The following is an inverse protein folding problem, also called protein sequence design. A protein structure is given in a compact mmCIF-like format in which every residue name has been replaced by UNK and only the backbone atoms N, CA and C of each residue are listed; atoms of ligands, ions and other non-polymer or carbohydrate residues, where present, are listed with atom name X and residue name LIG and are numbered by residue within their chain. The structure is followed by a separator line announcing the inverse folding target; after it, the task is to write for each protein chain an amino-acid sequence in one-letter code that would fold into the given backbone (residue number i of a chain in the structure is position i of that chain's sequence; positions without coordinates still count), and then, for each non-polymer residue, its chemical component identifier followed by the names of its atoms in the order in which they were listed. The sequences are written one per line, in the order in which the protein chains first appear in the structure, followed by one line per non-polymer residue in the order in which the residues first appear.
data_IF_399924695638
#
_entry.id   IF_399924695638
#
_cell.length_a   1.000
_cell.length_b   1.000
_cell.length_c   1.000
_cell.angle_alpha   90.00
_cell.angle_beta   90.00
_cell.angle_gamma   90.00
#
_symmetry.space_group_name_H-M   'P 1'
#
loop_
_entity.id
_entity.type
_entity.pdbx_description
1 polymer ?
#
# COMPACT_ATOMS: atom_id res chain seq x y z
N UNK A 1 -35.92 37.26 -4.39
CA UNK A 1 -34.38 36.75 -4.76
C UNK A 1 -33.74 37.49 -4.76
N UNK A 2 -32.57 38.24 -3.75
CA UNK A 2 -32.75 39.67 -3.19
C UNK A 2 -31.33 39.79 -4.29
N UNK A 3 -31.38 41.05 -4.76
CA UNK A 3 -30.34 41.65 -5.71
C UNK A 3 -28.92 41.84 -4.84
N UNK A 4 -29.23 41.58 -3.04
CA UNK A 4 -28.31 41.88 -2.52
C UNK A 4 -27.19 40.35 -2.45
N UNK A 5 -27.74 39.60 -2.97
CA UNK A 5 -26.59 38.37 -3.29
C UNK A 5 -25.91 38.41 -4.88
N UNK A 6 -26.41 38.97 -5.87
CA UNK A 6 -25.85 39.05 -7.17
C UNK A 6 -24.58 40.11 -7.60
N UNK A 7 -24.76 41.26 -6.02
CA UNK A 7 -23.30 42.34 -6.32
C UNK A 7 -22.54 41.72 -5.73
N UNK A 8 -22.15 40.77 -5.00
CA UNK A 8 -20.83 40.11 -4.06
C UNK A 8 -20.68 38.98 -5.16
N UNK A 9 -21.24 38.29 -6.18
CA UNK A 9 -21.08 37.23 -6.77
C UNK A 9 -20.24 37.80 -7.73
N UNK A 10 -20.35 38.34 -8.55
CA UNK A 10 -19.81 38.90 -9.89
C UNK A 10 -18.52 39.60 -9.61
N UNK A 11 -18.08 39.99 -8.63
CA UNK A 11 -16.55 40.45 -8.14
C UNK A 11 -16.14 39.32 -7.85
N UNK A 12 -16.40 38.45 -7.29
CA UNK A 12 -16.21 37.07 -6.63
C UNK A 12 -15.67 36.04 -7.48
N UNK A 13 -16.65 35.95 -8.63
CA UNK A 13 -16.21 35.43 -10.23
C UNK A 13 -15.32 35.84 -10.93
N UNK A 14 -15.09 36.95 -10.89
CA UNK A 14 -14.33 37.48 -11.62
C UNK A 14 -13.07 37.58 -10.93
N UNK A 15 -12.59 37.32 -9.65
CA UNK A 15 -11.31 37.31 -8.97
C UNK A 15 -10.82 35.85 -8.99
N UNK A 16 -11.73 34.98 -8.68
CA UNK A 16 -11.92 33.49 -9.38
C UNK A 16 -11.12 32.87 -10.39
N UNK A 17 -11.93 33.52 -11.46
CA UNK A 17 -11.75 33.38 -13.35
C UNK A 17 -10.48 33.93 -13.20
N UNK A 18 -10.06 35.12 -12.96
CA UNK A 18 -8.69 35.89 -12.66
C UNK A 18 -7.27 35.32 -12.03
N UNK A 19 -7.96 34.44 -10.94
CA UNK A 19 -6.99 33.62 -10.01
C UNK A 19 -6.62 32.70 -11.11
N UNK A 20 -7.76 31.74 -11.51
CA UNK A 20 -8.03 30.06 -12.73
C UNK A 20 -6.71 30.77 -13.56
N UNK A 21 -7.04 31.79 -14.21
CA UNK A 21 -6.17 32.40 -15.23
C UNK A 21 -4.80 32.50 -14.98
N UNK A 22 -4.52 32.64 -13.96
CA UNK A 22 -3.24 33.40 -13.80
C UNK A 22 -2.40 31.84 -13.25
N UNK A 23 -2.88 30.74 -12.72
CA UNK A 23 -2.46 29.03 -12.43
C UNK A 23 -2.37 28.73 -13.66
N UNK A 24 -3.22 29.25 -14.98
CA UNK A 24 -2.43 28.51 -16.04
C UNK A 24 -1.52 28.88 -16.39
N UNK A 25 -0.92 27.18 -17.12
CA UNK A 25 0.68 27.39 -17.55
C UNK A 25 0.64 28.10 -18.62
N UNK A 26 1.66 28.19 -19.56
CA UNK A 26 1.72 28.66 -21.21
C UNK A 26 1.00 27.89 -21.92
N UNK A 27 1.36 26.37 -21.45
CA UNK A 27 0.19 25.03 -22.84
C UNK A 27 -0.67 25.07 -22.45
N UNK A 28 -1.51 26.02 -21.92
CA UNK A 28 -2.90 25.90 -21.53
C UNK A 28 -3.58 24.87 -20.30
N UNK A 29 -2.43 24.17 -19.84
CA UNK A 29 -3.14 23.22 -18.59
C UNK A 29 -2.86 23.79 -17.42
N UNK A 30 -3.61 23.32 -16.14
CA UNK A 30 -3.07 23.76 -14.73
C UNK A 30 -2.95 22.06 -13.67
N UNK A 31 -1.88 22.62 -13.25
CA UNK A 31 -1.06 21.87 -12.28
C UNK A 31 -1.48 22.39 -10.86
N UNK A 32 -2.38 21.62 -10.33
CA UNK A 32 -3.11 21.42 -8.50
C UNK A 32 -1.75 20.33 -7.91
N UNK A 33 -1.50 20.49 -6.71
CA UNK A 33 -1.20 19.89 -6.14
C UNK A 33 -1.87 18.62 -5.30
N UNK A 34 -2.05 17.80 -5.95
CA UNK A 34 -3.20 16.67 -5.07
C UNK A 34 -2.27 16.08 -3.69
N UNK A 35 -3.04 16.37 -2.49
CA UNK A 35 -2.39 16.12 -1.32
C UNK A 35 -2.60 14.13 -1.32
N UNK A 36 -1.20 13.85 -1.08
CA UNK A 36 -1.42 12.40 -1.15
C UNK A 36 -1.97 11.90 0.38
N UNK A 37 -1.95 10.94 0.60
CA UNK A 37 -2.28 9.96 1.55
C UNK A 37 -0.72 9.41 1.72
N UNK A 38 -0.30 9.45 3.35
CA UNK A 38 0.79 8.93 3.92
C UNK A 38 0.80 7.60 3.53
N UNK A 39 -0.02 6.75 3.25
CA UNK A 39 0.20 5.47 2.85
C UNK A 39 1.13 4.85 1.01
N UNK A 40 0.72 6.58 0.48
CA UNK A 40 1.50 5.87 -0.63
C UNK A 40 3.19 6.56 -0.50
N UNK A 41 3.55 7.66 0.16
CA UNK A 41 4.80 8.00 0.38
C UNK A 41 5.36 6.89 1.37
N UNK A 42 4.66 6.10 2.47
CA UNK A 42 5.49 4.76 2.61
C UNK A 42 5.26 3.40 1.79
N UNK A 43 4.32 3.58 0.86
CA UNK A 43 4.67 2.43 0.23
C UNK A 43 5.70 2.28 -0.71
N UNK A 44 5.92 3.71 -1.01
CA UNK A 44 6.99 4.25 -2.24
C UNK A 44 8.56 3.85 -1.50
N UNK A 45 8.61 4.38 -0.25
CA UNK A 45 9.72 4.14 0.44
C UNK A 45 9.85 2.72 0.56
N UNK A 46 9.12 2.23 1.27
CA UNK A 46 9.16 0.61 1.44
C UNK A 46 9.54 -0.19 0.09
N UNK A 47 8.62 -0.34 -0.52
CA UNK A 47 9.23 -0.92 -2.17
C UNK A 47 10.74 -0.23 -2.54
N UNK A 48 11.34 0.85 -2.02
CA UNK A 48 12.24 1.09 -2.78
C UNK A 48 13.22 0.32 -1.84
N UNK A 49 13.57 -0.10 -0.28
CA UNK A 49 13.75 -0.98 0.24
C UNK A 49 13.80 -2.50 -0.12
N UNK A 50 12.74 -2.69 -0.49
CA UNK A 50 12.18 -4.28 -0.51
C UNK A 50 12.94 -4.42 -2.23
N UNK A 51 13.14 -3.73 -3.19
CA UNK A 51 13.80 -3.45 -4.61
C UNK A 51 15.77 -3.32 -4.21
N UNK A 52 15.66 -3.30 -3.20
CA UNK A 52 17.15 -2.47 -2.52
C UNK A 52 17.83 -1.43 -3.39
N UNK A 53 16.78 -0.35 -3.61
CA UNK A 53 17.05 0.80 -4.59
C UNK A 53 17.13 1.99 -3.61
N UNK A 54 16.89 1.63 -2.08
CA UNK A 54 16.90 2.48 -1.39
C UNK A 54 18.37 3.87 -1.30
N UNK A 55 19.49 3.28 -1.97
CA UNK A 55 20.70 4.45 -2.36
C UNK A 55 20.76 4.34 -4.05
N UNK A 56 19.55 3.69 -5.10
CA UNK A 56 19.96 3.61 -6.17
C UNK A 56 19.46 5.21 -6.87
N UNK A 57 20.04 6.16 -7.54
CA UNK A 57 19.09 7.14 -7.97
C UNK A 57 18.03 6.85 -9.02
N UNK A 58 17.19 7.66 -8.64
CA UNK A 58 15.95 7.44 -9.47
C UNK A 58 16.42 8.10 -11.12
N UNK A 59 15.04 7.29 -12.14
CA UNK A 59 15.26 7.39 -13.60
C UNK A 59 15.24 8.72 -13.62
N UNK A 60 15.12 10.08 -12.87
CA UNK A 60 15.51 11.38 -13.50
C UNK A 60 16.08 12.18 -12.67
N UNK A 61 17.43 11.35 -12.51
CA UNK A 61 18.74 11.32 -11.71
C UNK A 61 18.40 12.46 -10.69
N UNK A 62 16.94 12.05 -9.41
CA UNK A 62 16.76 12.56 -8.25
C UNK A 62 17.13 10.98 -7.20
N UNK A 63 18.44 11.67 -7.12
CA UNK A 63 18.91 10.60 -5.78
C UNK A 63 17.88 10.63 -4.52
N UNK A 64 19.18 10.28 -3.41
CA UNK A 64 18.54 9.73 -1.89
C UNK A 64 17.76 11.07 -1.63
N UNK A 65 18.10 12.10 -1.70
CA UNK A 65 17.53 13.22 -1.45
C UNK A 65 15.79 13.70 -1.54
N UNK A 66 15.59 12.71 -3.07
CA UNK A 66 13.89 12.69 -2.94
C UNK A 66 13.71 11.92 -1.96
N UNK A 67 13.96 10.51 -1.19
CA UNK A 67 13.36 9.70 -0.33
C UNK A 67 13.42 10.13 0.67
N UNK A 68 14.36 11.39 1.14
CA UNK A 68 14.55 11.91 2.06
C UNK A 68 13.59 13.20 2.87
N UNK A 69 12.98 14.08 1.07
CA UNK A 69 11.75 14.65 0.76
C UNK A 69 10.77 14.19 1.26
N UNK A 70 10.44 12.58 0.73
CA UNK A 70 9.15 11.84 1.43
C UNK A 70 9.03 11.24 2.51
N UNK A 71 10.36 11.04 3.17
CA UNK A 71 10.30 10.91 4.54
C UNK A 71 9.81 11.94 5.39
N UNK A 72 10.05 13.26 5.12
CA UNK A 72 9.97 14.56 5.42
C UNK A 72 8.52 14.63 5.75
N UNK A 73 7.46 14.78 4.51
CA UNK A 73 6.50 14.68 4.21
C UNK A 73 5.81 13.92 4.88
N UNK A 74 6.10 12.46 5.20
CA UNK A 74 5.38 11.72 5.92
C UNK A 74 5.66 11.49 7.41
N UNK A 75 6.48 12.60 7.93
CA UNK A 75 6.48 13.07 9.52
C UNK A 75 5.70 14.40 9.87
N UNK A 76 5.46 15.26 8.36
CA UNK A 76 4.92 16.20 8.33
C UNK A 76 3.15 15.90 8.58
N UNK A 77 3.18 15.19 8.05
CA UNK A 77 1.74 14.11 7.87
C UNK A 77 1.08 13.46 9.38
N UNK A 78 1.90 13.47 10.38
CA UNK A 78 1.97 12.90 11.20
C UNK A 78 0.65 13.84 12.50
N UNK A 79 -0.23 12.80 12.75
CA UNK A 79 -1.20 13.77 13.36
C UNK A 79 -0.57 13.54 14.64
N UNK A 80 -1.18 14.46 15.69
CA UNK A 80 -1.81 14.98 17.18
C UNK A 80 -1.28 13.58 18.20
N UNK A 81 -2.24 12.63 17.87
CA UNK A 81 -2.55 11.37 17.97
C UNK A 81 -0.90 10.44 17.67
N UNK A 82 -0.28 10.56 16.94
CA UNK A 82 0.84 9.99 16.49
C UNK A 82 0.60 8.90 15.62
N UNK A 83 -0.43 8.95 15.08
CA UNK A 83 -0.94 8.03 14.25
C UNK A 83 -0.86 8.98 12.30
N UNK A 84 -1.35 7.70 11.34
CA UNK A 84 -1.42 8.33 9.88
C UNK A 84 -2.62 7.74 9.45
N UNK A 85 -2.90 8.55 8.74
CA UNK A 85 -4.50 7.60 8.15
C UNK A 85 -4.14 7.43 6.70
N UNK A 86 -5.31 7.47 5.73
CA UNK A 86 -5.60 7.37 4.75
C UNK A 86 -5.77 8.43 3.46
N UNK A 87 -5.74 9.68 4.31
CA UNK A 87 -5.27 11.11 3.66
C UNK A 87 -5.80 12.27 4.55
N UNK A 88 -5.51 13.55 4.09
CA UNK A 88 -6.09 14.53 5.10
C UNK A 88 -7.32 14.42 5.46
N UNK A 89 -7.56 14.90 6.69
CA UNK A 89 -8.60 14.98 7.60
C UNK A 89 -9.44 13.47 7.58
N UNK A 90 -8.35 12.45 7.74
CA UNK A 90 -8.98 11.16 7.65
C UNK A 90 -8.60 10.60 9.36
N UNK A 91 -9.39 9.75 9.35
CA UNK A 91 -8.96 8.91 10.86
C UNK A 91 -7.66 8.55 11.12
N UNK A 92 -7.40 7.65 12.13
CA UNK A 92 -6.32 7.15 12.02
C UNK A 92 -6.19 5.75 11.84
N UNK A 93 -5.53 5.51 11.25
CA UNK A 93 -5.18 3.51 10.12
C UNK A 93 -3.99 3.34 10.79
N UNK A 94 -4.27 1.79 11.40
CA UNK A 94 -3.25 1.23 11.45
C UNK A 94 -2.32 0.59 10.79
N UNK A 95 -2.49 -0.06 9.72
CA UNK A 95 -2.11 -0.05 8.23
C UNK A 95 -0.90 0.92 7.52
N UNK A 96 -1.52 2.11 7.45
CA UNK A 96 -0.96 3.56 7.71
C UNK A 96 0.44 3.70 8.45
N UNK A 97 -0.38 3.35 9.55
CA UNK A 97 0.11 3.93 11.02
C UNK A 97 1.88 3.04 11.12
N UNK A 98 1.67 1.76 11.07
CA UNK A 98 2.55 0.23 10.66
C UNK A 98 3.54 0.82 9.80
N UNK A 99 3.13 1.11 8.52
CA UNK A 99 4.13 1.33 6.88
C UNK A 99 4.65 2.49 7.67
N UNK A 100 4.18 3.37 7.77
CA UNK A 100 4.72 4.67 8.04
C UNK A 100 5.88 4.86 9.44
N UNK A 101 5.54 4.44 10.37
CA UNK A 101 6.73 3.94 11.35
C UNK A 101 7.58 3.22 10.91
N UNK A 102 7.62 2.21 10.12
CA UNK A 102 8.54 1.01 9.43
C UNK A 102 9.21 2.00 8.66
N UNK A 103 8.99 2.72 7.71
CA UNK A 103 9.46 3.43 6.35
C UNK A 103 10.43 4.70 7.28
N UNK A 104 10.31 5.36 8.58
CA UNK A 104 10.84 6.25 8.92
C UNK A 104 11.72 5.36 9.85
N UNK A 105 11.46 4.46 10.14
CA UNK A 105 12.59 3.74 10.83
C UNK A 105 14.20 3.12 9.99
N UNK A 106 13.27 2.45 8.71
CA UNK A 106 14.50 2.23 8.17
C UNK A 106 14.92 3.63 7.22
N UNK A 107 14.00 4.82 7.15
CA UNK A 107 14.97 6.13 6.95
C UNK A 107 16.24 6.59 7.82
N UNK A 108 15.89 6.02 9.16
CA UNK A 108 17.08 6.33 10.04
C UNK A 108 16.56 6.96 11.26
N UNK A 109 14.91 7.06 11.61
CA UNK A 109 14.73 8.03 12.73
C UNK A 109 14.96 6.92 13.62
N UNK A 110 14.97 7.31 14.66
CA UNK A 110 15.25 6.59 16.37
C UNK A 110 13.75 5.82 16.52
N UNK A 111 13.70 4.86 16.85
CA UNK A 111 12.51 4.61 17.68
C UNK A 111 12.23 5.29 19.30
N UNK A 112 13.03 5.07 19.92
CA UNK A 112 12.48 6.15 21.03
C UNK A 112 12.79 7.76 20.99
N UNK A 113 12.41 8.60 19.64
CA UNK A 113 11.90 10.06 19.26
C UNK A 113 10.72 9.78 19.27
N UNK A 114 10.56 11.68 19.60
CA UNK A 114 8.80 11.47 20.38
C UNK A 114 7.78 11.33 19.00
N UNK A 115 8.09 11.14 18.03
CA UNK A 115 6.95 10.92 16.91
C UNK A 115 6.73 9.35 16.69
N UNK A 116 8.05 8.71 17.07
CA UNK A 116 8.27 7.26 16.47
C UNK A 116 7.42 6.45 17.70
N UNK A 117 7.76 7.27 19.17
CA UNK A 117 6.45 6.41 20.70
C UNK A 117 5.80 6.89 20.46
N UNK A 118 5.10 7.97 19.71
CA UNK A 118 3.62 8.40 19.53
C UNK A 118 2.56 7.53 18.49
N UNK A 119 3.85 6.85 17.41
CA UNK A 119 3.45 5.86 16.26
C UNK A 119 3.25 4.87 17.08
N UNK A 120 4.23 4.60 17.84
CA UNK A 120 4.62 2.89 18.52
C UNK A 120 3.28 2.63 19.78
N UNK A 121 2.70 3.85 20.35
CA UNK A 121 1.88 3.83 21.06
C UNK A 121 0.12 3.14 20.74
N UNK A 122 0.14 3.89 19.83
CA UNK A 122 -0.85 4.37 18.80
C UNK A 122 -1.13 3.10 17.91
N UNK A 123 -0.09 2.20 17.73
CA UNK A 123 0.13 0.35 17.03
C UNK A 123 -0.79 -0.35 17.82
N UNK A 124 0.25 -0.20 19.39
CA UNK A 124 -0.16 -0.90 20.19
C UNK A 124 -1.68 -0.81 20.90
N UNK A 125 -1.99 0.44 20.97
CA UNK A 125 -3.34 0.49 21.48
C UNK A 125 -4.63 0.53 20.22
N UNK A 126 -4.07 0.11 19.37
CA UNK A 126 -5.35 -0.78 18.04
C UNK A 126 -4.81 -2.08 17.85
N UNK A 127 -4.05 -2.54 18.64
CA UNK A 127 -4.24 -4.00 19.00
C UNK A 127 -2.76 -4.97 18.27
N UNK A 128 -1.68 -4.06 17.87
CA UNK A 128 -0.02 -4.08 17.22
C UNK A 128 -0.51 -4.37 15.67
N UNK A 129 0.78 -4.51 15.43
CA UNK A 129 1.09 -4.95 13.86
C UNK A 129 0.20 -5.77 13.66
N UNK A 130 0.69 -7.13 14.37
CA UNK A 130 -0.49 -8.33 14.06
C UNK A 130 -1.58 -8.05 13.14
N UNK A 131 -2.35 -6.88 14.15
CA UNK A 131 -3.72 -6.78 13.34
C UNK A 131 -3.89 -6.13 12.53
N UNK A 132 -2.53 -5.85 11.60
CA UNK A 132 -2.96 -4.66 10.47
C UNK A 132 -3.33 -5.53 9.13
N UNK A 133 -3.71 -4.97 8.31
CA UNK A 133 -4.41 -5.52 7.56
C UNK A 133 -3.35 -6.06 5.92
N UNK A 134 -3.99 -6.46 5.11
CA UNK A 134 -3.25 -7.85 4.20
C UNK A 134 -1.94 -6.53 3.29
N UNK A 135 -2.26 -5.85 2.64
CA UNK A 135 -1.18 -4.70 2.11
C UNK A 135 -0.42 -5.02 2.90
N UNK A 136 -0.44 -4.47 4.36
CA UNK A 136 1.01 -3.93 5.26
C UNK A 136 1.19 -5.32 5.74
N UNK A 137 0.94 -6.15 5.32
CA UNK A 137 1.23 -7.92 6.00
C UNK A 137 2.08 -8.22 4.74
N UNK A 138 1.82 -7.96 3.50
CA UNK A 138 2.67 -8.30 2.44
C UNK A 138 3.69 -6.82 2.49
N UNK A 139 3.86 -5.92 2.60
CA UNK A 139 5.27 -5.21 2.67
C UNK A 139 6.35 -5.86 4.10
N UNK A 140 5.76 -6.03 4.83
CA UNK A 140 6.22 -6.65 6.41
C UNK A 140 6.66 -8.16 5.91
N UNK A 141 6.02 -9.04 5.07
CA UNK A 141 6.64 -10.15 4.52
C UNK A 141 7.51 -9.80 3.35
N UNK A 142 7.33 -8.87 2.86
CA UNK A 142 8.58 -8.90 2.13
C UNK A 142 10.15 -8.27 2.23
N UNK A 143 9.92 -7.69 3.32
CA UNK A 143 10.88 -7.14 4.45
C UNK A 143 11.38 -8.22 5.15
N UNK A 144 11.10 -9.42 5.07
CA UNK A 144 11.56 -10.57 6.38
C UNK A 144 10.96 -10.31 7.87
N UNK A 145 10.72 -9.14 7.94
CA UNK A 145 9.77 -8.89 9.36
C UNK A 145 8.37 -9.51 10.03
N UNK A 146 7.37 -10.94 8.99
CA UNK A 146 6.78 -11.44 9.33
C UNK A 146 6.78 -12.65 8.12
N UNK A 147 6.49 -13.65 8.71
CA UNK A 147 6.43 -15.12 7.54
C UNK A 147 5.39 -14.61 6.35
N UNK A 148 5.61 -15.00 5.46
CA UNK A 148 4.69 -15.69 3.94
C UNK A 148 3.44 -16.12 4.80
N UNK A 149 3.58 -17.11 6.05
CA UNK A 149 1.85 -17.65 6.42
C UNK A 149 1.48 -17.03 7.09
N UNK A 150 1.33 -15.86 7.68
CA UNK A 150 1.09 -14.61 8.07
C UNK A 150 -0.15 -13.55 6.59
N UNK A 151 0.70 -13.77 5.85
CA UNK A 151 -0.47 -13.51 4.40
C UNK A 151 -1.23 -13.98 4.10
N UNK A 152 -2.38 -14.01 3.55
CA UNK A 152 -3.17 -14.76 2.84
C UNK A 152 -2.78 -14.62 1.32
N UNK A 153 -3.20 -16.09 1.05
CA UNK A 153 -2.36 -17.08 -0.59
C UNK A 153 -3.61 -16.38 -2.00
N UNK A 154 -3.17 -15.39 -2.64
CA UNK A 154 -3.51 -15.10 -3.85
C UNK A 154 -2.95 -15.72 -4.95
N UNK A 155 -3.63 -17.22 -5.86
CA UNK A 155 -3.18 -18.00 -7.00
C UNK A 155 -3.22 -17.39 -7.64
N UNK A 156 -2.10 -17.33 -9.26
CA UNK A 156 -1.80 -16.49 -10.24
C UNK A 156 -2.59 -17.25 -11.11
N UNK A 157 -3.43 -18.24 -11.09
CA UNK A 157 -4.60 -19.51 -11.83
C UNK A 157 -5.67 -18.91 -11.87
N UNK A 158 -6.58 -17.87 -11.00
CA UNK A 158 -7.24 -17.13 -11.03
C UNK A 158 -7.49 -16.14 -12.72
N UNK A 159 -6.37 -16.06 -13.22
CA UNK A 159 -5.98 -15.60 -14.95
C UNK A 159 -6.94 -16.54 -15.63
N UNK A 160 -7.08 -18.05 -14.96
CA UNK A 160 -6.64 -18.78 -16.14
C UNK A 160 -8.79 -18.84 -16.07
N UNK A 161 -9.24 -18.72 -14.75
CA UNK A 161 -10.78 -18.49 -15.14
C UNK A 161 -11.55 -18.38 -16.00
N UNK A 162 -13.25 -18.85 -16.32
CA UNK A 162 -13.77 -18.25 -17.33
C UNK A 162 -13.76 -16.83 -16.79
N UNK A 163 -14.35 -15.57 -18.12
CA UNK A 163 -14.63 -14.43 -18.12
C UNK A 163 -16.10 -14.36 -16.91
N UNK A 164 -16.75 -15.08 -16.94
CA UNK A 164 -18.57 -15.30 -16.06
C UNK A 164 -17.67 -15.76 -14.57
N UNK A 165 -16.91 -16.15 -14.03
CA UNK A 165 -16.17 -16.31 -12.75
C UNK A 165 -16.03 -14.69 -12.39
N UNK A 166 -16.81 -14.74 -10.82
CA UNK A 166 -16.42 -13.22 -10.18
C UNK A 166 -15.54 -13.05 -9.42
N UNK A 167 -14.35 -13.68 -9.95
CA UNK A 167 -12.86 -13.30 -9.79
C UNK A 167 -12.23 -12.97 -11.13
N UNK A 168 -12.80 -12.88 -12.10
CA UNK A 168 -12.35 -12.33 -13.28
C UNK A 168 -13.58 -11.31 -13.79
N UNK A 169 -14.49 -11.31 -13.59
CA UNK A 169 -15.75 -10.94 -14.19
C UNK A 169 -15.46 -8.81 -14.22
N UNK A 170 -16.07 -8.56 -14.90
CA UNK A 170 -16.44 -6.77 -15.87
C UNK A 170 -16.40 -5.90 -14.92
N UNK A 171 -17.21 -7.38 -13.71
CA UNK A 171 -17.72 -5.76 -12.55
C UNK A 171 -16.91 -6.03 -11.22
N UNK A 172 -15.69 -6.17 -11.50
CA UNK A 172 -14.32 -6.22 -10.57
C UNK A 172 -13.57 -5.01 -11.09
N UNK A 173 -13.84 -3.86 -10.39
CA UNK A 173 -12.98 -2.05 -11.12
C UNK A 173 -11.64 -2.52 -11.71
N UNK A 174 -11.32 -1.85 -12.79
CA UNK A 174 -10.15 -1.99 -13.53
C UNK A 174 -8.91 -2.23 -12.46
N UNK A 175 -9.20 -0.89 -11.68
CA UNK A 175 -8.33 -1.08 -9.95
C UNK A 175 -7.76 -2.27 -9.64
N UNK A 176 -9.21 -2.90 -8.93
CA UNK A 176 -9.34 -4.20 -8.17
C UNK A 176 -8.48 -5.08 -8.86
N UNK A 177 -8.72 -5.44 -10.33
CA UNK A 177 -8.30 -6.46 -11.24
C UNK A 177 -6.60 -6.46 -11.54
N UNK A 178 -6.07 -5.49 -11.51
CA UNK A 178 -4.55 -4.88 -11.66
C UNK A 178 -3.64 -5.58 -10.05
N UNK A 179 -4.77 -5.12 -8.81
CA UNK A 179 -3.92 -5.27 -7.90
C UNK A 179 -3.99 -6.90 -7.76
N UNK A 180 -5.44 -7.87 -7.74
CA UNK A 180 -5.03 -9.32 -7.95
C UNK A 180 -4.21 -9.40 -8.74
N UNK A 181 -3.82 -9.19 -9.39
CA UNK A 181 -2.86 -10.19 -11.07
C UNK A 181 -1.01 -9.26 -9.86
N UNK A 182 -0.89 -8.64 -9.66
CA UNK A 182 0.24 -8.31 -8.91
C UNK A 182 0.50 -8.92 -7.81
N UNK A 183 -0.60 -8.99 -6.77
CA UNK A 183 -0.54 -9.79 -5.53
C UNK A 183 -0.13 -11.01 -5.62
N UNK A 184 -0.92 -11.60 -6.83
CA UNK A 184 -0.81 -12.78 -7.33
C UNK A 184 0.85 -13.29 -7.30
N UNK A 185 1.18 -12.57 -8.15
CA UNK A 185 2.57 -12.53 -8.95
C UNK A 185 3.30 -12.58 -7.42
N UNK A 186 3.21 -11.56 -6.45
CA UNK A 186 3.94 -11.95 -5.33
C UNK A 186 3.77 -12.30 -4.28
N UNK A 187 2.56 -13.07 -4.45
CA UNK A 187 2.47 -14.03 -2.82
C UNK A 187 2.72 -15.11 -3.58
N UNK A 188 2.77 -15.65 -4.74
CA UNK A 188 3.64 -16.83 -5.33
C UNK A 188 5.09 -16.58 -5.11
N UNK A 189 5.49 -15.59 -5.64
CA UNK A 189 7.21 -15.54 -5.45
C UNK A 189 7.96 -15.31 -4.00
N UNK A 190 6.82 -14.86 -3.22
CA UNK A 190 7.51 -14.55 -1.69
C UNK A 190 9.16 -14.36 -1.63
N UNK A 191 8.93 -12.61 -2.32
CA UNK A 191 10.30 -12.38 -2.52
C UNK A 191 10.63 -11.48 -1.28
N UNK A 192 11.77 -11.73 0.10
CA UNK A 192 12.04 -11.90 0.84
C UNK A 192 13.45 -11.14 1.03
N UNK A 193 13.59 -9.90 1.22
CA UNK A 193 14.74 -9.00 2.14
C UNK A 193 15.26 -9.75 3.09
N UNK A 194 16.05 -9.98 3.90
CA UNK A 194 16.53 -10.18 5.42
C UNK A 194 16.61 -8.78 5.76
N UNK A 195 16.55 -8.11 6.37
CA UNK A 195 16.90 -6.98 7.06
C UNK A 195 17.83 -6.94 8.50
N UNK A 196 18.41 -6.22 8.75
CA UNK A 196 19.51 -6.14 9.77
C UNK A 196 18.86 -6.10 11.37
N UNK A 197 19.09 -6.67 11.89
CA UNK A 197 18.29 -6.98 13.81
C UNK A 197 17.86 -5.63 13.79
N UNK A 198 18.73 -4.36 13.99
CA UNK A 198 18.46 -3.37 14.53
C UNK A 198 17.66 -2.11 13.72
N UNK A 199 16.84 -2.94 11.97
CA UNK A 199 15.63 -2.84 11.45
C UNK A 199 14.37 -3.43 11.73
N UNK A 200 14.57 -4.02 12.51
CA UNK A 200 12.90 -5.12 13.34
C UNK A 200 12.06 -4.11 13.78
N UNK A 201 10.90 -4.49 13.82
CA UNK A 201 9.80 -3.59 14.52
C UNK A 201 8.93 -4.56 15.23
N UNK A 202 9.78 -4.91 16.20
CA UNK A 202 8.99 -5.88 17.63
C UNK A 202 8.60 -5.40 18.40
N UNK A 203 8.87 -4.18 18.85
CA UNK A 203 8.26 -3.11 19.09
C UNK A 203 7.04 -2.92 19.04
N UNK A 204 6.55 -2.89 17.74
CA UNK A 204 4.95 -3.00 17.28
C UNK A 204 3.61 -3.89 17.52
N UNK A 205 4.09 -4.77 18.18
CA UNK A 205 3.45 -6.15 17.92
C UNK A 205 3.13 -6.67 19.75
N UNK A 206 1.98 -6.78 19.76
CA UNK A 206 1.59 -7.03 21.49
C UNK A 206 1.33 -8.52 21.42
N UNK A 207 1.43 -9.43 20.93
CA UNK A 207 1.51 -10.70 20.90
C UNK A 207 2.58 -11.50 19.83
N UNK A 208 3.85 -11.50 19.99
CA UNK A 208 4.91 -11.98 19.10
C UNK A 208 4.61 -13.45 19.03
N UNK A 209 3.95 -14.26 19.52
CA UNK A 209 3.24 -15.46 19.26
C UNK A 209 1.98 -15.55 18.01
N UNK A 210 1.46 -14.31 18.00
CA UNK A 210 0.54 -13.94 16.87
C UNK A 210 0.89 -13.39 15.60
N UNK A 211 2.06 -12.61 15.79
CA UNK A 211 3.41 -12.17 14.06
C UNK A 211 2.84 -13.35 13.32
N UNK A 212 3.31 -13.87 13.30
CA UNK A 212 3.30 -15.01 12.09
C UNK A 212 1.92 -15.59 11.66
N UNK A 213 0.54 -15.61 12.62
CA UNK A 213 -0.80 -16.24 11.92
C UNK A 213 -1.27 -15.47 11.07
N UNK A 214 -2.12 -16.30 10.05
CA UNK A 214 -3.32 -15.42 9.46
C UNK A 214 -4.45 -14.72 9.73
N UNK A 215 -4.52 -13.64 8.70
CA UNK A 215 -5.17 -12.62 9.37
C UNK A 215 -6.50 -13.58 10.06
N UNK A 216 -7.48 -12.84 11.06
CA UNK A 216 -8.83 -13.20 11.66
C UNK A 216 -8.64 -14.32 12.45
N UNK A 217 -7.26 -14.84 12.58
CA UNK A 217 -7.13 -16.26 12.96
C UNK A 217 -7.98 -15.88 14.96
N UNK A 218 -8.44 -14.42 15.48
CA UNK A 218 -8.61 -13.95 16.55
C UNK A 218 -9.88 -13.73 16.88
N UNK A 219 -10.89 -14.14 15.37
CA UNK A 219 -12.48 -14.77 15.65
C UNK A 219 -13.13 -15.74 15.32
N UNK A 220 -13.55 -16.66 15.86
CA UNK A 220 -13.20 -18.04 14.98
C UNK A 220 -15.24 -18.18 14.71
N UNK A 221 -15.86 -17.21 15.11
CA UNK A 221 -17.35 -17.61 15.13
C UNK A 221 -18.08 -17.71 13.35
N UNK A 222 -17.82 -17.64 12.58
CA UNK A 222 -18.31 -17.46 11.31
C UNK A 222 -17.71 -18.78 10.04
N UNK A 223 -19.21 -19.00 9.79
CA UNK A 223 -18.66 -20.24 8.70
C UNK A 223 -18.31 -19.82 7.73
N UNK A 224 -17.86 -18.51 7.06
CA UNK A 224 -17.29 -17.97 5.84
C UNK A 224 -16.33 -17.87 6.59
N UNK A 225 -15.68 -17.73 7.87
CA UNK A 225 -14.18 -17.00 8.02
C UNK A 225 -13.60 -18.72 8.10
N UNK A 226 -14.21 -19.74 8.89
CA UNK A 226 -13.35 -21.41 8.24
C UNK A 226 -13.47 -21.86 7.01
N UNK A 227 -14.14 -21.77 6.06
CA UNK A 227 -14.10 -21.54 5.04
C UNK A 227 -12.54 -20.99 4.22
N UNK A 228 -12.88 -19.67 4.49
CA UNK A 228 -11.93 -19.09 3.73
C UNK A 228 -10.23 -19.05 3.87
N UNK A 229 -10.14 -19.85 5.72
CA UNK A 229 -9.12 -20.34 6.14
C UNK A 229 -8.65 -21.93 5.68
N UNK A 230 -9.53 -22.25 5.54
CA UNK A 230 -9.57 -23.64 4.49
C UNK A 230 -9.19 -23.60 3.54
N UNK A 231 -9.78 -22.49 2.98
CA UNK A 231 -8.96 -22.52 0.88
C UNK A 231 -7.86 -21.64 1.27
N UNK A 232 -7.40 -20.87 2.06
CA UNK A 232 -5.83 -20.33 2.06
C UNK A 232 -5.25 -21.40 2.67
N UNK A 233 -5.44 -22.11 4.07
CA UNK A 233 -4.73 -23.33 4.27
C UNK A 233 -4.27 -23.94 3.13
N UNK A 234 -5.66 -24.72 2.22
CA UNK A 234 -5.08 -25.46 0.80
C UNK A 234 -4.50 -25.11 0.08
N UNK A 235 -4.39 -23.94 -0.56
CA UNK A 235 -3.31 -23.20 -1.78
C UNK A 235 -1.87 -22.78 -0.56
N UNK A 236 -2.14 -22.89 0.89
CA UNK A 236 -0.46 -22.76 1.30
C UNK A 236 0.09 -24.19 1.35
N UNK A 237 -0.59 -25.53 1.71
CA UNK A 237 -0.03 -26.61 1.22
C UNK A 237 0.29 -26.85 0.07
N UNK A 238 -0.74 -26.51 -1.00
CA UNK A 238 -0.57 -26.76 -2.45
C UNK A 238 0.44 -25.60 -2.80
N UNK A 239 0.82 -24.93 -2.50
CA UNK A 239 2.23 -23.98 -2.54
C UNK A 239 3.32 -24.28 -2.71
N UNK A 240 3.46 -25.81 -1.05
CA UNK A 240 4.34 -26.16 -0.68
C UNK A 240 4.83 -27.09 -1.48
N UNK A 241 3.95 -28.15 -2.29
CA UNK A 241 4.27 -29.00 -3.32
C UNK A 241 4.12 -28.03 -4.89
N UNK A 242 4.99 -26.93 -5.23
CA UNK A 242 4.94 -26.41 -6.27
C UNK A 242 3.87 -25.39 -6.94
N UNK A 243 2.85 -26.49 -6.62
CA UNK A 243 1.62 -25.38 -6.78
C UNK A 243 0.60 -26.46 -7.77
N UNK A 244 -0.37 -25.90 -8.53
CA UNK A 244 -0.77 -26.63 -10.09
C UNK A 244 0.14 -26.81 -11.18
N UNK A 245 -0.26 -27.73 -11.88
CA UNK A 245 0.25 -28.26 -13.01
C UNK A 245 0.47 -26.48 -13.68
N UNK A 246 -0.50 -25.87 -13.83
CA UNK A 246 -0.93 -24.45 -14.57
C UNK A 246 -0.26 -23.52 -14.06
N UNK A 247 0.08 -23.42 -13.15
CA UNK A 247 0.67 -22.24 -12.15
C UNK A 247 1.77 -21.55 -13.28
N UNK A 248 2.99 -22.24 -13.90
CA UNK A 248 3.71 -21.70 -15.19
C UNK A 248 3.00 -20.88 -16.00
N UNK A 249 2.66 -21.19 -16.62
CA UNK A 249 0.93 -20.83 -17.61
C UNK A 249 0.25 -19.50 -16.68
N UNK A 250 -0.29 -20.05 -15.61
CA UNK A 250 -0.72 -18.57 -14.97
C UNK A 250 -0.18 -17.58 -15.03
N UNK A 251 1.29 -17.72 -14.62
CA UNK A 251 2.65 -17.04 -13.93
C UNK A 251 2.51 -15.94 -15.38
N UNK A 252 2.90 -16.35 -16.25
CA UNK A 252 3.27 -16.08 -17.91
C UNK A 252 2.06 -15.35 -18.57
N UNK A 253 0.88 -15.49 -18.17
CA UNK A 253 -0.23 -14.54 -18.86
C UNK A 253 -0.43 -13.67 -17.74
N UNK A 254 -0.36 -13.48 -16.63
CA UNK A 254 -0.32 -12.17 -15.57
C UNK A 254 0.66 -11.55 -15.45
N UNK A 255 1.69 -12.01 -15.91
CA UNK A 255 3.11 -11.16 -16.42
C UNK A 255 3.17 -10.30 -17.50
N UNK A 256 2.60 -11.09 -18.73
CA UNK A 256 1.89 -10.82 -19.77
C UNK A 256 0.83 -9.58 -20.41
N UNK A 257 -0.15 -9.91 -18.74
CA UNK A 257 -1.44 -8.94 -18.76
C UNK A 257 -0.90 -7.86 -18.11
N UNK A 258 -0.12 -7.76 -17.52
CA UNK A 258 0.78 -6.53 -16.80
C UNK A 258 1.41 -5.82 -17.44
N UNK A 259 2.13 -6.20 -18.57
CA UNK A 259 3.20 -5.62 -19.44
C UNK A 259 2.42 -4.72 -20.34
N UNK A 260 0.79 -5.19 -21.06
CA UNK A 260 0.02 -4.94 -21.65
C UNK A 260 -0.60 -3.81 -20.97
N UNK A 261 -0.85 -3.85 -19.85
CA UNK A 261 -2.00 -2.47 -18.83
C UNK A 261 -0.90 -1.59 -18.83
N UNK A 262 0.47 -2.04 -18.42
CA UNK A 262 1.41 -1.05 -18.09
C UNK A 262 1.47 -0.02 -18.68
N UNK A 263 1.68 -0.27 -20.52
CA UNK A 263 2.09 -0.01 -21.59
C UNK A 263 0.84 1.10 -22.29
N UNK A 264 -0.36 1.21 -21.55
CA UNK A 264 -1.97 1.73 -21.64
C UNK A 264 -2.00 2.89 -20.90
N UNK A 265 -0.78 3.44 -19.77
CA UNK A 265 -0.71 4.47 -19.14
C UNK A 265 -2.02 3.79 -18.16
N UNK A 266 -2.52 3.10 -18.00
CA UNK A 266 -4.10 2.46 -17.29
C UNK A 266 -3.48 2.01 -15.47
N UNK A 267 -2.42 1.71 -15.84
CA UNK A 267 -1.39 1.03 -14.20
C UNK A 267 -0.65 2.15 -13.88
N UNK A 268 -0.37 3.41 -15.00
CA UNK A 268 0.63 4.30 -14.69
C UNK A 268 -0.11 5.66 -13.55
N UNK A 269 -1.24 5.20 -13.97
CA UNK A 269 -2.29 6.30 -13.28
C UNK A 269 -3.23 6.27 -11.90
N UNK A 270 -2.93 4.84 -11.44
CA UNK A 270 -3.33 4.54 -10.01
C UNK A 270 -2.16 3.74 -9.62
N UNK A 271 -1.78 5.01 -8.37
CA UNK A 271 -0.43 4.46 -7.33
C UNK A 271 -0.19 3.74 -7.06
N UNK A 272 -1.24 2.53 -6.28
CA UNK A 272 -1.01 1.35 -5.98
C UNK A 272 0.26 0.34 -6.57
N UNK A 273 -0.28 0.47 -7.73
CA UNK A 273 0.78 -0.53 -8.81
C UNK A 273 2.29 -0.37 -8.79
N UNK A 274 2.60 1.32 -8.83
CA UNK A 274 3.89 1.61 -8.16
C UNK A 274 4.31 1.56 -7.01
N UNK A 275 3.87 0.73 -6.02
CA UNK A 275 4.12 0.43 -4.65
C UNK A 275 4.36 -1.50 -4.69
N UNK A 276 4.32 -1.84 -6.00
CA UNK A 276 4.50 -3.32 -5.79
C UNK A 276 4.98 -3.75 -7.62
N UNK A 277 5.56 -2.95 -8.43
CA UNK A 277 6.51 -3.35 -9.46
C UNK A 277 7.83 -2.54 -9.24
#
# INVERSE_FOLDING_TARGET
MNAVATDRIEPALRRGVGALRHLQRSDGSWCGRIEGSSTLESDYLLMKFILHQESVPLADDRGRNTLDRIAAGLRSQQRGDGAWGAGPGSGPDLGATVKGYLALKLMGDDPDADHMRAARKSVLARGGAESSDHATRIHLACLGLLSWNAVASIPPEIILLPDWSVLRAEHTGAWSRAMLQILSVVTTRRPTRKLPAESGIGELFVDPLKRDRPPGSSDPSGAGTLLRRGIDRGLKILHVFGGTPLRGIALRRTVDWMLRTASQGDVGGHFASAAFL
#
